data_IF_046369860185
#
_entry.id   IF_046369860185
#
_cell.length_a   1.000
_cell.length_b   1.000
_cell.length_c   1.000
_cell.angle_alpha   90.00
_cell.angle_beta   90.00
_cell.angle_gamma   90.00
#
_symmetry.space_group_name_H-M   'P 1'
#
loop_
_entity.id
_entity.type
_entity.pdbx_description
1 polymer ?
#
# COMPACT_ATOMS: atom_id res chain seq x y z
N UNK A 1 -14.09 27.14 -5.49
CA UNK A 1 -12.65 26.57 -5.12
C UNK A 1 -11.93 27.79 -6.27
N UNK A 2 -11.03 27.96 -5.99
CA UNK A 2 -9.83 29.10 -6.58
C UNK A 2 -8.98 28.23 -7.67
N UNK A 3 -9.05 28.25 -9.20
CA UNK A 3 -7.87 27.51 -9.57
C UNK A 3 -6.39 28.00 -9.18
N UNK A 4 -5.60 27.02 -8.71
CA UNK A 4 -4.37 26.90 -8.54
C UNK A 4 -3.00 26.88 -9.74
N UNK A 5 -3.57 26.19 -10.62
CA UNK A 5 -2.65 25.86 -11.93
C UNK A 5 -2.99 27.03 -12.86
N UNK A 6 -1.49 27.75 -13.62
CA UNK A 6 -2.18 28.63 -14.91
C UNK A 6 -1.35 27.70 -16.42
N UNK A 7 -2.85 27.56 -16.88
CA UNK A 7 -3.01 25.93 -17.99
C UNK A 7 -1.95 27.09 -19.06
N UNK A 8 -2.00 28.12 -19.06
CA UNK A 8 -0.86 29.09 -20.20
C UNK A 8 0.50 28.72 -19.80
N UNK A 9 1.36 28.27 -18.96
CA UNK A 9 2.71 27.67 -18.43
C UNK A 9 2.50 26.25 -18.62
N UNK A 10 4.07 26.03 -19.04
CA UNK A 10 4.31 24.98 -19.00
C UNK A 10 5.00 24.72 -17.53
N UNK A 11 4.59 23.63 -16.78
CA UNK A 11 5.18 22.78 -15.60
C UNK A 11 5.78 21.31 -15.77
N UNK A 12 6.72 21.33 -15.19
CA UNK A 12 7.46 20.33 -14.60
C UNK A 12 7.00 19.67 -13.33
N UNK A 13 7.91 18.10 -13.27
CA UNK A 13 7.10 17.61 -11.91
C UNK A 13 7.88 18.03 -11.04
N UNK A 14 8.55 18.78 -10.71
CA UNK A 14 9.38 19.54 -9.91
C UNK A 14 8.89 20.74 -9.29
N UNK A 15 8.62 21.40 -10.20
CA UNK A 15 7.55 22.46 -10.20
C UNK A 15 6.20 22.16 -9.33
N UNK A 16 5.83 21.42 -9.44
CA UNK A 16 4.36 20.97 -8.85
C UNK A 16 4.60 21.18 -6.73
N UNK A 17 6.08 20.37 -6.66
CA UNK A 17 6.43 20.29 -5.17
C UNK A 17 7.11 21.42 -4.98
N UNK A 18 7.74 22.35 -5.35
CA UNK A 18 8.38 23.41 -5.26
C UNK A 18 6.87 24.39 -4.89
N UNK A 19 6.05 24.62 -5.21
CA UNK A 19 4.61 24.95 -5.31
C UNK A 19 3.74 24.96 -3.89
N UNK A 20 4.06 23.39 -3.38
CA UNK A 20 3.75 23.01 -1.83
C UNK A 20 2.32 22.85 -2.16
N UNK A 21 1.68 22.76 -3.29
CA UNK A 21 0.24 22.04 -3.64
C UNK A 21 0.20 20.43 -3.05
N UNK A 22 -1.29 20.51 -2.14
CA UNK A 22 -1.73 18.92 -1.95
C UNK A 22 -1.99 18.93 -3.36
N UNK A 23 -1.53 17.17 -2.92
CA UNK A 23 -1.75 15.85 -4.04
C UNK A 23 -3.48 16.06 -4.08
N UNK A 24 -4.09 16.62 -3.38
CA UNK A 24 -5.74 15.73 -3.78
C UNK A 24 -6.60 17.56 -4.73
N UNK A 25 -5.42 18.73 -4.16
CA UNK A 25 -6.22 19.39 -4.77
C UNK A 25 -5.47 19.90 -6.28
N UNK A 26 -4.17 19.11 -6.56
CA UNK A 26 -3.30 19.19 -7.57
C UNK A 26 -4.68 17.68 -8.81
N UNK A 27 -4.72 17.13 -7.67
CA UNK A 27 -5.68 15.92 -9.03
C UNK A 27 -7.26 16.69 -9.18
N UNK A 28 -7.57 17.43 -8.47
CA UNK A 28 -8.79 18.35 -8.83
C UNK A 28 -9.06 19.19 -10.23
N UNK A 29 -7.50 19.96 -9.79
CA UNK A 29 -7.28 20.96 -10.89
C UNK A 29 -7.19 20.05 -12.72
N UNK A 30 -7.05 18.55 -12.52
CA UNK A 30 -6.68 17.88 -13.74
C UNK A 30 -8.11 17.24 -13.56
N UNK A 31 -9.01 17.16 -12.91
CA UNK A 31 -10.58 17.02 -13.29
C UNK A 31 -10.57 15.39 -12.26
N UNK A 32 -9.47 15.24 -11.20
CA UNK A 32 -9.95 14.00 -10.82
C UNK A 32 -10.30 14.15 -9.01
N UNK A 33 -10.66 13.20 -8.52
CA UNK A 33 -11.36 13.36 -7.22
C UNK A 33 -10.50 12.27 -6.70
N UNK A 34 -10.98 12.31 -5.62
CA UNK A 34 -10.40 11.08 -4.87
C UNK A 34 -12.22 10.61 -4.03
N UNK A 35 -11.63 9.01 -4.20
CA UNK A 35 -13.33 8.32 -3.39
C UNK A 35 -12.97 7.57 -2.52
N UNK A 36 -13.01 7.65 -1.04
CA UNK A 36 -13.14 6.92 -0.30
C UNK A 36 -14.10 5.85 0.27
N UNK A 37 -14.18 5.09 -0.80
CA UNK A 37 -15.39 3.45 -0.22
C UNK A 37 -14.68 2.60 1.00
N UNK A 38 -15.85 2.50 1.91
CA UNK A 38 -16.03 1.07 2.77
C UNK A 38 -16.16 0.26 2.18
N UNK A 39 -14.86 -0.82 2.02
CA UNK A 39 -15.12 -1.67 1.50
C UNK A 39 -15.89 -3.54 2.58
N UNK A 40 -16.71 -3.27 2.37
CA UNK A 40 -17.07 -4.74 3.11
C UNK A 40 -15.99 -6.01 2.87
N UNK A 41 -15.08 -6.32 3.52
CA UNK A 41 -13.84 -7.47 3.12
C UNK A 41 -15.12 -8.08 3.35
N UNK A 42 -15.09 -9.99 2.78
CA UNK A 42 -14.87 -11.23 3.32
C UNK A 42 -13.87 -11.39 4.75
N UNK A 43 -14.96 -11.59 5.94
CA UNK A 43 -14.22 -11.87 6.86
C UNK A 43 -14.20 -13.88 7.18
N UNK A 44 -12.88 -14.11 7.54
CA UNK A 44 -12.20 -15.20 7.14
C UNK A 44 -13.00 -15.95 8.63
N UNK A 45 -13.92 -16.74 8.49
CA UNK A 45 -14.66 -17.68 9.31
C UNK A 45 -13.50 -19.07 9.62
N UNK A 46 -13.11 -19.22 11.24
CA UNK A 46 -12.10 -20.26 11.22
C UNK A 46 -10.90 -19.66 11.85
N UNK A 47 -10.27 -20.94 12.29
CA UNK A 47 -8.51 -20.86 12.36
C UNK A 47 -7.88 -20.16 11.27
N UNK A 48 -6.77 -19.47 11.20
CA UNK A 48 -5.73 -19.14 10.07
C UNK A 48 -4.29 -20.24 10.78
N UNK A 49 -4.65 -21.49 10.12
CA UNK A 49 -4.22 -22.41 10.49
C UNK A 49 -2.57 -21.87 10.23
N UNK A 50 -2.19 -21.25 9.01
CA UNK A 50 -0.77 -20.35 9.05
C UNK A 50 -0.13 -19.42 10.01
N UNK A 51 -1.05 -19.35 11.21
CA UNK A 51 -0.74 -18.16 11.43
C UNK A 51 0.75 -17.95 12.70
N UNK A 52 0.49 -19.30 13.15
CA UNK A 52 1.91 -20.08 14.13
C UNK A 52 2.81 -20.17 13.44
N UNK A 53 2.92 -20.56 12.04
CA UNK A 53 4.17 -20.52 11.21
C UNK A 53 4.22 -19.34 11.05
N UNK A 54 4.01 -18.46 10.50
CA UNK A 54 3.80 -16.95 10.25
C UNK A 54 4.72 -16.48 11.50
N UNK A 55 4.18 -16.54 12.46
CA UNK A 55 4.42 -16.00 14.35
C UNK A 55 6.14 -16.61 14.43
N UNK A 56 5.86 -17.74 14.28
CA UNK A 56 7.69 -18.32 14.10
C UNK A 56 8.82 -17.68 12.89
N UNK A 57 8.10 -17.47 11.88
CA UNK A 57 9.09 -16.96 10.64
C UNK A 57 9.90 -15.53 11.08
N UNK A 58 8.17 -14.60 11.47
CA UNK A 58 8.51 -13.19 12.05
C UNK A 58 9.52 -13.22 13.03
N UNK A 59 9.16 -13.63 14.46
CA UNK A 59 10.25 -13.82 15.30
C UNK A 59 11.48 -14.52 14.81
N UNK A 60 11.65 -15.55 14.01
CA UNK A 60 12.98 -15.42 13.35
C UNK A 60 13.77 -14.75 12.78
N UNK A 61 13.26 -13.77 12.08
CA UNK A 61 13.64 -12.43 11.56
C UNK A 61 14.04 -11.55 12.32
N UNK A 62 13.23 -11.07 12.98
CA UNK A 62 13.32 -10.23 14.54
C UNK A 62 14.85 -10.36 15.35
N UNK A 63 14.75 -11.68 15.37
CA UNK A 63 16.22 -11.79 16.09
C UNK A 63 17.45 -11.47 15.21
N UNK A 64 17.52 -11.70 13.75
CA UNK A 64 18.38 -11.26 13.17
C UNK A 64 18.41 -9.85 12.57
N UNK A 65 17.50 -9.58 12.62
CA UNK A 65 17.41 -7.68 12.08
C UNK A 65 17.95 -6.25 13.71
N UNK A 66 18.84 -5.60 12.92
CA UNK A 66 18.70 -4.39 13.70
C UNK A 66 17.38 -3.23 13.52
N UNK A 67 16.60 -3.07 14.55
CA UNK A 67 15.59 -2.43 14.54
C UNK A 67 16.15 -1.24 14.65
N UNK A 68 17.19 -0.31 14.93
CA UNK A 68 17.24 0.68 14.75
C UNK A 68 17.49 1.85 13.95
N UNK A 69 17.23 0.88 12.54
CA UNK A 69 16.72 1.85 11.71
C UNK A 69 15.46 1.63 11.19
N UNK A 70 14.81 2.68 10.33
CA UNK A 70 13.22 2.30 10.29
C UNK A 70 13.14 1.72 8.86
N UNK A 71 14.01 1.67 7.89
CA UNK A 71 14.14 1.00 6.42
C UNK A 71 13.83 -0.61 6.83
N UNK A 72 14.97 -0.93 7.86
CA UNK A 72 14.66 -2.42 8.41
C UNK A 72 14.34 -2.66 8.81
N UNK A 73 13.31 -1.79 9.66
CA UNK A 73 12.13 -2.15 10.34
C UNK A 73 10.74 -2.61 9.28
N UNK A 74 10.52 -1.50 8.29
CA UNK A 74 9.80 -1.71 7.29
C UNK A 74 9.73 -3.04 6.85
N UNK A 75 11.08 -3.51 6.24
CA UNK A 75 11.22 -3.85 5.01
C UNK A 75 11.06 -5.85 6.29
N UNK A 76 11.77 -5.84 7.21
CA UNK A 76 11.72 -6.96 8.24
C UNK A 76 10.16 -7.10 8.55
N UNK A 77 9.00 -6.49 8.95
CA UNK A 77 7.87 -6.42 9.38
C UNK A 77 7.00 -6.53 7.69
N UNK A 78 7.01 -5.92 6.64
CA UNK A 78 6.55 -6.03 5.41
C UNK A 78 6.66 -7.21 4.57
N UNK A 79 7.66 -8.02 4.31
CA UNK A 79 8.25 -8.69 3.76
C UNK A 79 7.09 -10.09 3.69
N UNK A 80 7.30 -10.76 5.23
CA UNK A 80 6.50 -11.85 5.72
C UNK A 80 5.49 -11.80 4.97
N UNK A 81 4.56 -10.95 5.25
CA UNK A 81 3.19 -11.22 4.82
C UNK A 81 3.17 -10.85 3.61
N UNK A 82 3.42 -10.03 3.19
CA UNK A 82 3.52 -9.67 1.72
C UNK A 82 3.84 -10.68 0.54
N UNK A 83 4.97 -11.83 0.75
CA UNK A 83 4.84 -13.22 0.00
C UNK A 83 4.09 -13.94 0.15
N UNK A 84 2.92 -14.08 1.00
CA UNK A 84 1.97 -14.64 1.79
C UNK A 84 0.73 -14.38 0.22
N UNK A 85 0.47 -12.86 0.62
CA UNK A 85 -0.68 -12.27 -0.05
C UNK A 85 -0.62 -12.68 -1.37
N UNK A 86 1.07 -12.44 -2.33
CA UNK A 86 1.26 -12.83 -3.45
C UNK A 86 1.21 -14.70 -3.79
N UNK A 87 1.41 -15.17 -2.84
CA UNK A 87 0.76 -16.84 -3.22
C UNK A 87 -0.71 -16.84 -3.06
N UNK A 88 -0.91 -16.65 -1.73
CA UNK A 88 -2.52 -16.80 -1.81
C UNK A 88 -3.32 -16.26 -2.82
N UNK A 89 -3.03 -15.18 -3.59
CA UNK A 89 -3.86 -14.59 -5.01
C UNK A 89 -3.71 -15.04 -5.98
N UNK A 90 -2.02 -15.84 -6.03
CA UNK A 90 -2.14 -17.41 -7.19
C UNK A 90 -3.02 -18.29 -6.74
N UNK A 91 -2.85 -18.92 -5.86
CA UNK A 91 -3.92 -19.66 -5.47
C UNK A 91 -5.26 -19.20 -6.07
N UNK A 92 -5.97 -18.34 -5.65
CA UNK A 92 -7.38 -17.61 -5.90
C UNK A 92 -7.37 -17.83 -7.14
N UNK A 93 -6.43 -17.34 -8.31
CA UNK A 93 -7.03 -16.90 -9.97
C UNK A 93 -6.51 -18.26 -10.12
N UNK A 94 -5.60 -19.51 -9.75
CA UNK A 94 -5.20 -20.54 -10.18
C UNK A 94 -6.78 -21.28 -10.00
N UNK A 95 -7.79 -21.01 -9.00
CA UNK A 95 -8.59 -21.94 -8.54
C UNK A 95 -10.06 -21.12 -8.70
N UNK A 96 -9.79 -20.13 -10.01
CA UNK A 96 -11.37 -19.49 -10.76
C UNK A 96 -11.81 -18.37 -9.63
N UNK A 97 -11.60 -18.24 -8.87
CA UNK A 97 -12.30 -17.71 -7.47
C UNK A 97 -12.24 -15.76 -8.00
N UNK A 98 -11.42 -15.56 -8.77
CA UNK A 98 -11.49 -14.25 -9.26
C UNK A 98 -12.01 -14.65 -10.75
N UNK A 99 -13.39 -14.33 -10.98
CA UNK A 99 -13.87 -14.14 -12.40
C UNK A 99 -14.08 -12.81 -12.30
#
# INVERSE_FOLDING_TARGET
MKKVLDFTKSYTFCNYFDMGIEADVLAWEFGYGFDLRSLALPQLAGPIEWLANLELRVSRILSHVNLGNEQNRREALIAPYGRRYCGVQRCAVANGIYG
#
